data_IF_261687509896
#
_entry.id   IF_261687509896
#
_cell.length_a   1.000
_cell.length_b   1.000
_cell.length_c   1.000
_cell.angle_alpha   90.00
_cell.angle_beta   90.00
_cell.angle_gamma   90.00
#
_symmetry.space_group_name_H-M   'P 1'
#
loop_
_entity.id
_entity.type
_entity.pdbx_description
1 polymer ?
#
# COMPACT_ATOMS: atom_id res chain seq x y z
N UNK A 1 -7.13 -11.21 24.99
CA UNK A 1 -7.55 -10.05 23.45
C UNK A 1 -5.56 -9.87 23.02
N UNK A 2 -5.14 -10.36 22.03
CA UNK A 2 -3.50 -9.75 21.70
C UNK A 2 -4.31 -8.36 21.31
N UNK A 3 -2.86 -7.23 22.05
CA UNK A 3 -2.81 -6.03 22.03
C UNK A 3 -3.12 -5.34 20.81
N UNK A 4 -3.93 -4.64 19.86
CA UNK A 4 -3.45 -4.58 18.30
C UNK A 4 -1.61 -3.59 17.94
N UNK A 5 -1.24 -4.33 16.97
CA UNK A 5 -0.33 -3.20 17.18
C UNK A 5 -0.19 -2.09 16.92
N UNK A 6 0.61 -1.33 16.95
CA UNK A 6 0.68 0.08 16.83
C UNK A 6 1.73 0.21 15.42
N UNK A 7 1.73 1.51 14.93
CA UNK A 7 2.35 1.83 13.70
C UNK A 7 3.49 1.00 13.51
N UNK A 8 5.05 1.69 14.55
CA UNK A 8 6.16 1.39 15.02
C UNK A 8 6.32 -0.13 14.78
N UNK A 9 5.34 -1.13 15.50
CA UNK A 9 5.32 -2.38 15.36
C UNK A 9 5.27 -3.05 13.96
N UNK A 10 4.25 -2.58 13.56
CA UNK A 10 4.00 -3.37 11.98
C UNK A 10 5.27 -2.52 10.91
N UNK A 11 5.60 -1.33 11.42
CA UNK A 11 6.77 -0.99 10.40
C UNK A 11 7.95 -1.67 10.41
N UNK A 12 8.13 -1.95 11.90
CA UNK A 12 9.56 -3.31 12.25
C UNK A 12 9.63 -4.59 11.71
N UNK A 13 8.03 -5.22 12.13
CA UNK A 13 8.33 -6.21 11.10
C UNK A 13 8.29 -6.35 9.65
N UNK A 14 7.63 -4.62 8.86
CA UNK A 14 7.87 -5.22 7.33
C UNK A 14 9.23 -4.53 7.15
N UNK A 15 9.92 -4.22 7.73
CA UNK A 15 11.57 -3.87 7.81
C UNK A 15 12.66 -4.94 7.79
N UNK A 16 12.20 -5.95 8.71
CA UNK A 16 12.28 -7.36 8.54
C UNK A 16 12.76 -8.19 7.47
N UNK A 17 11.69 -7.61 6.50
CA UNK A 17 11.90 -8.71 5.39
C UNK A 17 12.67 -7.16 3.90
N UNK A 18 12.90 -6.36 4.19
CA UNK A 18 12.99 -5.09 2.92
C UNK A 18 14.60 -4.31 3.60
N UNK A 19 15.37 -4.96 3.64
CA UNK A 19 17.13 -4.59 3.69
C UNK A 19 17.26 -4.36 2.83
N UNK A 20 17.74 -4.94 1.37
CA UNK A 20 17.89 -4.74 0.51
C UNK A 20 17.43 -3.73 -0.03
N UNK A 21 18.51 -2.62 -0.56
CA UNK A 21 18.43 -1.58 -1.06
C UNK A 21 17.67 -1.40 -2.80
N UNK A 22 17.77 -2.21 -3.39
CA UNK A 22 17.25 -2.26 -4.45
C UNK A 22 15.94 -3.18 -4.57
N UNK A 23 15.57 -4.24 -3.31
CA UNK A 23 14.23 -4.26 -2.84
C UNK A 23 13.67 -3.45 -2.62
N UNK A 24 14.06 -2.38 -1.16
CA UNK A 24 13.03 -1.17 -0.55
C UNK A 24 12.83 -0.10 -2.18
N UNK A 25 14.02 -0.53 -3.54
CA UNK A 25 13.39 0.99 -4.24
C UNK A 25 12.21 0.21 -5.47
N UNK A 26 12.25 -1.09 -5.20
CA UNK A 26 11.33 -1.88 -6.13
C UNK A 26 10.17 -1.53 -5.26
N UNK A 27 9.91 -1.99 -3.95
CA UNK A 27 8.38 -1.53 -3.21
C UNK A 27 8.21 -0.22 -3.18
N UNK A 28 8.87 1.33 -3.28
CA UNK A 28 8.69 2.56 -3.37
C UNK A 28 8.00 2.68 -4.63
N UNK A 29 8.26 2.07 -5.75
CA UNK A 29 7.78 1.58 -6.67
C UNK A 29 6.14 1.35 -6.64
N UNK A 30 6.72 -0.23 -6.65
CA UNK A 30 5.31 -1.62 -6.67
C UNK A 30 4.06 -1.21 -5.55
N UNK A 31 4.53 -1.07 -4.91
CA UNK A 31 3.13 -0.54 -3.60
C UNK A 31 2.37 0.12 -4.32
N UNK A 32 2.40 1.54 -3.95
CA UNK A 32 1.71 2.39 -4.48
C UNK A 32 1.03 1.70 -6.05
N UNK A 33 1.71 0.86 -7.16
CA UNK A 33 1.12 0.90 -8.12
C UNK A 33 0.29 -0.25 -7.86
N UNK A 34 0.36 -1.46 -7.30
CA UNK A 34 -0.16 -2.31 -6.89
C UNK A 34 -1.79 -1.58 -6.23
N UNK A 35 -1.96 -0.61 -5.00
CA UNK A 35 -2.67 0.51 -4.59
C UNK A 35 -3.80 0.96 -5.47
N UNK A 36 -3.21 1.86 -6.51
CA UNK A 36 -3.95 2.15 -7.62
C UNK A 36 -4.35 1.64 -8.45
N UNK A 37 -4.01 -0.23 -8.78
CA UNK A 37 -4.55 -0.69 -10.08
C UNK A 37 -5.42 -1.46 -8.70
N UNK A 38 -5.93 -1.74 -7.53
CA UNK A 38 -6.84 -2.09 -6.79
C UNK A 38 -8.09 -1.07 -6.95
N UNK A 39 -7.09 0.11 -6.17
CA UNK A 39 -8.57 1.30 -6.81
C UNK A 39 -9.16 1.38 -7.93
N UNK A 40 -8.49 1.49 -9.31
CA UNK A 40 -9.21 1.53 -10.34
C UNK A 40 -10.10 0.40 -10.36
N UNK A 41 -9.59 -1.08 -10.35
CA UNK A 41 -10.32 -2.06 -10.37
C UNK A 41 -12.31 -1.86 -9.78
N UNK A 42 -11.95 -1.48 -8.25
CA UNK A 42 -12.70 -1.51 -7.34
C UNK A 42 -14.06 -0.30 -7.74
N UNK A 43 -13.21 0.98 -8.46
CA UNK A 43 -13.88 1.87 -8.69
C UNK A 43 -15.22 1.90 -10.48
N UNK A 44 -14.37 1.11 -10.83
CA UNK A 44 -14.89 0.52 -12.01
C UNK A 44 -16.15 -0.76 -11.74
N UNK A 45 -15.80 -1.67 -10.77
CA UNK A 45 -16.44 -2.57 -10.70
C UNK A 45 -17.81 -1.79 -9.79
N UNK A 46 -17.67 -1.04 -8.62
CA UNK A 46 -18.53 -0.19 -7.87
C UNK A 46 -18.11 1.02 -7.59
N UNK A 47 -18.55 1.98 -7.92
CA UNK A 47 -17.60 3.58 -7.12
C UNK A 47 -18.15 3.27 -5.69
N UNK A 48 -19.96 3.09 -5.31
CA UNK A 48 -20.42 3.02 -3.68
C UNK A 48 -19.37 2.71 -3.11
N UNK A 49 -18.79 1.42 -3.56
CA UNK A 49 -18.04 -0.08 -2.98
C UNK A 49 -16.64 0.67 -2.48
N UNK A 50 -15.85 1.32 -3.48
CA UNK A 50 -14.93 1.75 -3.63
C UNK A 50 -15.02 3.39 -2.47
N UNK A 51 -16.08 3.33 -2.24
CA UNK A 51 -16.23 4.76 -1.54
C UNK A 51 -16.11 4.23 0.29
N UNK A 52 -16.92 3.19 0.10
CA UNK A 52 -16.88 2.75 1.35
C UNK A 52 -15.55 2.04 2.30
N UNK A 53 -14.80 1.20 0.94
CA UNK A 53 -13.61 0.51 1.11
C UNK A 53 -12.66 1.64 1.81
N UNK A 54 -12.85 2.66 0.86
CA UNK A 54 -11.46 4.01 1.09
C UNK A 54 -11.81 4.52 2.62
N UNK A 55 -13.05 4.68 2.68
CA UNK A 55 -13.24 5.31 3.76
C UNK A 55 -12.77 4.45 5.06
N UNK A 56 -13.27 3.03 4.93
CA UNK A 56 -12.53 2.26 6.23
C UNK A 56 -10.65 1.84 5.91
N UNK A 57 -10.01 2.14 5.14
CA UNK A 57 -9.01 1.99 4.80
C UNK A 57 -8.55 3.83 5.82
N UNK A 58 -9.04 4.80 5.20
CA UNK A 58 -9.02 5.81 5.89
C UNK A 58 -8.51 5.82 7.32
N UNK A 59 -9.91 5.20 8.22
CA UNK A 59 -10.33 4.75 9.31
C UNK A 59 -9.21 4.08 10.33
N UNK A 60 -8.83 2.65 9.04
CA UNK A 60 -7.80 2.00 9.59
C UNK A 60 -6.25 2.88 9.55
N UNK A 61 -5.96 3.95 8.75
CA UNK A 61 -4.74 4.62 9.08
C UNK A 61 -5.24 5.64 10.10
N UNK A 62 -5.89 6.12 10.06
CA UNK A 62 -6.31 7.10 10.98
C UNK A 62 -6.16 6.72 12.64
N UNK A 63 -6.00 5.44 12.70
CA UNK A 63 -5.72 4.80 13.90
C UNK A 63 -4.49 4.53 13.98
N UNK A 64 -3.79 4.56 13.40
CA UNK A 64 -2.17 4.43 13.30
C UNK A 64 -1.48 5.56 13.65
N UNK A 65 -2.20 6.48 12.62
CA UNK A 65 -1.18 7.79 12.89
C UNK A 65 -2.52 9.16 11.70
N UNK A 66 -2.39 9.90 12.03
CA UNK A 66 -3.55 11.05 12.05
C UNK A 66 -2.33 11.77 10.84
N UNK A 67 -1.13 11.83 11.48
CA UNK A 67 -0.55 11.92 9.93
C UNK A 67 -0.02 11.58 8.84
N UNK A 68 -0.06 10.14 9.00
CA UNK A 68 -0.22 8.82 8.16
C UNK A 68 -1.53 9.06 7.49
N UNK A 69 -2.34 9.34 8.25
CA UNK A 69 -4.32 8.97 7.81
C UNK A 69 -3.79 10.34 6.17
N UNK A 70 -3.93 11.80 6.62
CA UNK A 70 -3.55 13.03 5.91
C UNK A 70 -2.56 12.41 4.69
N UNK A 71 -1.85 11.85 4.94
CA UNK A 71 -0.46 11.50 3.49
C UNK A 71 -1.33 10.66 2.56
N UNK A 72 -2.28 9.71 3.24
CA UNK A 72 -3.41 8.52 2.48
C UNK A 72 -3.99 9.24 2.05
N UNK A 73 -4.85 10.25 2.53
CA UNK A 73 -6.01 10.56 2.08
C UNK A 73 -5.40 11.63 0.61
N UNK A 74 -4.50 11.79 1.01
CA UNK A 74 -3.80 13.07 -0.62
C UNK A 74 -3.52 11.67 -1.46
N UNK A 75 -2.97 10.79 -1.29
CA UNK A 75 -2.42 9.68 -1.82
C UNK A 75 -4.13 8.92 -2.83
N UNK A 76 -4.82 8.52 -2.32
CA UNK A 76 -5.91 8.08 -2.86
C UNK A 76 -6.92 9.41 -3.34
N UNK A 77 -6.85 10.54 -3.41
CA UNK A 77 -7.61 11.74 -3.83
C UNK A 77 -7.02 11.50 -4.81
N UNK A 78 -5.26 11.79 -4.99
CA UNK A 78 -4.52 11.52 -6.30
C UNK A 78 -5.16 10.41 -7.45
N UNK A 79 -5.04 8.77 -6.65
CA UNK A 79 -5.57 7.78 -7.61
C UNK A 79 -7.15 8.21 -7.86
N UNK A 80 -7.82 8.48 -7.28
CA UNK A 80 -9.32 8.88 -7.71
C UNK A 80 -9.41 9.38 -8.65
N UNK A 81 -8.44 10.55 -9.08
CA UNK A 81 -8.86 11.61 -9.93
C UNK A 81 -8.08 10.92 -11.21
N UNK A 82 -7.00 10.27 -11.35
CA UNK A 82 -6.28 9.39 -12.00
C UNK A 82 -6.90 8.17 -12.60
N UNK A 83 -8.22 7.81 -11.95
CA UNK A 83 -9.05 6.66 -12.28
C UNK A 83 -10.04 7.29 -13.33
N UNK A 84 -10.27 8.72 -12.44
CA UNK A 84 -11.44 9.16 -13.58
C UNK A 84 -11.16 10.19 -14.55
N UNK A 85 -9.67 10.24 -15.02
CA UNK A 85 -9.57 11.07 -16.39
C UNK A 85 -8.72 9.62 -16.74
N UNK A 86 -8.99 8.48 -16.91
CA UNK A 86 -8.27 7.57 -17.52
C UNK A 86 -9.51 6.64 -18.00
N UNK A 87 -9.63 6.27 -19.07
CA UNK A 87 -10.73 5.43 -20.11
C UNK A 87 -11.25 4.47 -19.00
N UNK A 88 -12.63 3.98 -19.04
CA UNK A 88 -13.22 3.28 -17.93
C UNK A 88 -12.71 1.50 -18.85
N UNK A 89 -12.49 0.76 -17.94
CA UNK A 89 -12.34 -0.78 -17.98
C UNK A 89 -11.52 -1.20 -17.19
N UNK A 90 -11.08 -2.86 -17.07
CA UNK A 90 -10.11 -3.26 -16.28
C UNK A 90 -8.68 -3.59 -16.37
N UNK A 91 -8.69 -3.61 -17.94
CA UNK A 91 -7.50 -3.86 -18.49
C UNK A 91 -6.00 -3.32 -18.03
N UNK A 92 -6.25 -1.87 -17.91
CA UNK A 92 -5.05 -1.27 -17.77
C UNK A 92 -4.92 -1.59 -16.21
N UNK A 93 -5.97 -1.85 -15.39
CA UNK A 93 -5.05 -2.01 -13.82
C UNK A 93 -4.95 -3.01 -13.48
N UNK A 94 -5.23 -4.46 -14.37
CA UNK A 94 -4.93 -5.77 -14.21
C UNK A 94 -3.38 -5.86 -14.51
N UNK A 95 -3.04 -5.35 -15.91
CA UNK A 95 -1.62 -5.03 -16.41
C UNK A 95 -0.64 -4.25 -15.34
N UNK A 96 -1.08 -3.24 -14.79
CA UNK A 96 -0.36 -2.61 -13.56
C UNK A 96 -0.24 -3.43 -12.41
N UNK A 97 -1.11 -4.40 -11.98
CA UNK A 97 -1.04 -5.07 -10.86
C UNK A 97 -0.52 -6.11 -11.12
N UNK A 98 -0.35 -6.86 -12.29
CA UNK A 98 0.25 -8.21 -12.45
C UNK A 98 1.99 -7.63 -12.18
N UNK A 99 2.30 -6.63 -13.57
CA UNK A 99 3.92 -6.40 -13.46
C UNK A 99 4.02 -5.60 -11.74
N UNK A 100 3.39 -5.07 -11.32
CA UNK A 100 3.94 -4.60 -10.26
C UNK A 100 4.27 -5.90 -9.12
N UNK A 101 3.14 -6.61 -9.00
CA UNK A 101 3.33 -7.98 -7.89
C UNK A 101 4.45 -9.00 -9.09
N UNK A 102 5.07 -8.69 -10.36
CA UNK A 102 5.87 -9.54 -10.49
C UNK A 102 7.57 -8.25 -10.13
N UNK A 103 7.27 -7.21 -9.75
CA UNK A 103 8.52 -6.27 -9.51
C UNK A 103 8.53 -6.87 -7.96
N UNK A 104 7.55 -7.48 -7.07
CA UNK A 104 7.42 -7.18 -5.54
C UNK A 104 7.96 -8.74 -5.54
N UNK A 105 7.90 -9.91 -6.48
CA UNK A 105 8.71 -11.39 -6.62
C UNK A 105 10.06 -10.92 -6.74
N UNK A 106 10.38 -10.08 -7.85
CA UNK A 106 11.90 -9.92 -7.91
C UNK A 106 12.10 -9.65 -6.79
N UNK A 107 11.84 -8.15 -6.42
CA UNK A 107 12.85 -8.06 -4.35
C UNK A 107 12.42 -8.53 -3.87
N UNK A 108 11.71 -9.77 -3.34
CA UNK A 108 11.75 -10.74 -2.40
C UNK A 108 12.60 -11.63 -2.68
N UNK A 109 12.94 -11.74 -3.96
CA UNK A 109 14.44 -13.04 -4.71
C UNK A 109 15.34 -12.37 -4.48
N UNK A 110 15.69 -10.85 -4.71
CA UNK A 110 16.74 -10.29 -3.65
C UNK A 110 16.92 -9.84 -2.47
N UNK A 111 16.16 -10.01 -1.52
CA UNK A 111 16.30 -9.71 0.17
C UNK A 111 16.34 -11.55 0.00
N UNK A 112 16.59 -12.57 -0.77
CA UNK A 112 16.68 -13.82 -0.32
C UNK A 112 15.90 -14.80 0.80
N UNK A 113 14.52 -13.83 0.68
CA UNK A 113 13.36 -14.66 1.31
C UNK A 113 12.39 -14.92 0.44
N UNK A 114 11.59 -15.80 0.72
CA UNK A 114 10.67 -16.04 -0.30
C UNK A 114 9.45 -15.38 0.45
N UNK A 115 8.82 -14.76 -0.88
CA UNK A 115 7.30 -14.60 -0.66
C UNK A 115 6.63 -15.25 -0.28
N UNK A 116 5.83 -14.71 0.87
CA UNK A 116 4.72 -15.07 1.57
C UNK A 116 3.46 -14.74 1.15
N UNK A 117 2.51 -15.16 0.17
CA UNK A 117 1.08 -14.00 0.06
C UNK A 117 0.10 -14.09 0.99
N UNK A 118 -0.02 -14.69 1.89
CA UNK A 118 -0.45 -14.68 3.13
C UNK A 118 0.23 -13.03 4.09
N UNK A 119 1.86 -12.90 3.95
CA UNK A 119 2.35 -11.94 4.61
C UNK A 119 2.20 -10.76 4.03
N UNK A 120 2.31 -11.21 2.55
CA UNK A 120 1.91 -9.84 1.69
C UNK A 120 0.37 -9.59 1.26
N UNK A 121 -0.63 -10.18 1.93
CA UNK A 121 -2.05 -9.92 2.25
C UNK A 121 -2.47 -8.71 3.54
N UNK A 122 -1.50 -9.64 4.78
CA UNK A 122 -1.04 -8.50 5.62
C UNK A 122 -0.55 -7.38 5.87
N UNK A 123 0.66 -7.36 4.68
CA UNK A 123 0.93 -6.46 5.07
C UNK A 123 0.50 -5.02 3.71
N UNK A 124 -0.66 -5.28 3.07
CA UNK A 124 -1.39 -4.88 1.58
C UNK A 124 -1.41 -3.35 2.46
N UNK A 125 -1.68 -3.02 3.28
CA UNK A 125 -1.84 -1.36 4.11
C UNK A 125 -0.74 -0.97 4.54
N UNK A 126 0.03 -2.25 5.26
CA UNK A 126 1.43 -1.44 6.20
C UNK A 126 2.08 -1.41 4.62
N UNK A 127 2.18 -1.61 3.42
CA UNK A 127 3.24 -1.55 2.39
C UNK A 127 3.06 0.30 2.32
N UNK A 128 1.82 0.70 2.01
CA UNK A 128 1.70 1.90 1.58
C UNK A 128 2.54 2.90 2.61
N UNK A 129 1.87 2.40 4.03
CA UNK A 129 2.30 3.25 4.87
C UNK A 129 3.58 3.31 4.96
N UNK A 130 4.47 2.07 4.92
CA UNK A 130 5.89 2.59 5.00
C UNK A 130 6.64 3.13 3.69
N UNK A 131 5.87 3.25 2.75
CA UNK A 131 6.21 3.92 1.76
C UNK A 131 5.78 5.71 2.24
N UNK A 132 4.94 5.59 2.56
CA UNK A 132 4.88 7.14 3.20
C UNK A 132 5.85 7.71 4.07
N UNK A 133 6.28 6.65 4.82
CA UNK A 133 6.87 7.11 6.46
C UNK A 133 7.91 7.18 6.01
N UNK A 134 8.41 6.35 4.90
CA UNK A 134 10.42 6.32 4.30
C UNK A 134 10.27 7.53 3.83
N UNK A 135 9.49 8.08 2.56
CA UNK A 135 9.61 9.12 1.63
C UNK A 135 9.29 10.90 2.61
N UNK A 136 8.30 10.61 3.36
CA UNK A 136 8.10 11.91 3.66
C UNK A 136 8.26 12.28 5.60
N UNK A 137 9.40 11.15 5.68
CA UNK A 137 10.14 11.42 7.16
C UNK A 137 8.66 11.29 8.11
N UNK A 138 7.68 10.71 8.48
CA UNK A 138 6.88 11.10 9.29
C UNK A 138 7.09 10.09 10.59
N UNK A 139 6.78 10.76 11.59
CA UNK A 139 6.92 10.70 13.42
C UNK A 139 5.98 9.38 13.35
N UNK A 140 6.75 8.30 13.65
CA UNK A 140 5.61 6.63 14.11
C UNK A 140 6.05 6.49 15.17
N UNK A 141 6.45 7.69 16.18
CA UNK A 141 6.08 7.52 17.89
C UNK A 141 4.58 7.36 18.12
N UNK A 142 4.44 6.41 18.90
CA UNK A 142 2.96 6.07 19.49
C UNK A 142 2.84 6.89 20.67
N UNK A 143 1.80 7.56 20.58
CA UNK A 143 1.03 8.57 21.63
C UNK A 143 0.61 7.47 22.28
#
# INVERSE_FOLDING_TARGET
MAASKNLAQWLAEYNESHRHPQNKALHWLCVPAIFFSIMGLLINLNAALAVVLTLAVVLFYRRLSAALAVAMVLFMVVCWALVWLLPPGYALYWAIFVLAWIGQFVGHKLEGKKPSFFQDIQFLLIGPAWVAVTLFGLKTEAR
#
